data_IF_501805997801
#
_entry.id   IF_501805997801
#
_cell.length_a   1.000
_cell.length_b   1.000
_cell.length_c   1.000
_cell.angle_alpha   90.00
_cell.angle_beta   90.00
_cell.angle_gamma   90.00
#
_symmetry.space_group_name_H-M   'P 1'
#
loop_
_entity.id
_entity.type
_entity.pdbx_description
1 polymer ?
#
# COMPACT_ATOMS: atom_id res chain seq x y z
N UNK A 1 -16.94 62.19 60.22
CA UNK A 1 -15.87 61.37 59.75
C UNK A 1 -16.47 60.74 59.05
N UNK A 2 -16.43 60.76 57.49
CA UNK A 2 -16.46 60.46 56.29
C UNK A 2 -15.67 59.26 55.87
N UNK A 3 -15.16 58.24 56.07
CA UNK A 3 -14.81 57.25 55.25
C UNK A 3 -15.10 56.70 53.83
N UNK A 4 -13.70 57.31 53.15
CA UNK A 4 -13.92 57.39 51.63
C UNK A 4 -13.50 55.42 51.25
N UNK A 5 -14.03 54.47 50.96
CA UNK A 5 -13.87 53.33 50.55
C UNK A 5 -13.66 53.33 49.17
N UNK A 6 -12.12 53.20 48.44
CA UNK A 6 -11.46 53.50 47.45
C UNK A 6 -12.18 52.36 46.53
N UNK A 7 -12.92 51.65 45.68
CA UNK A 7 -12.88 50.35 45.05
C UNK A 7 -11.78 50.64 43.56
N UNK A 8 -10.93 49.72 44.13
CA UNK A 8 -9.80 49.29 42.66
C UNK A 8 -10.70 48.61 41.93
N UNK A 9 -10.87 48.66 40.18
CA UNK A 9 -11.12 47.85 39.66
C UNK A 9 -9.82 47.03 38.80
N UNK A 10 -9.92 45.25 39.23
CA UNK A 10 -8.59 45.00 38.94
C UNK A 10 -9.41 44.10 37.30
N UNK A 11 -8.07 45.07 36.50
CA UNK A 11 -8.35 44.55 34.76
C UNK A 11 -7.94 43.27 34.48
N UNK A 12 -8.48 42.61 34.25
CA UNK A 12 -8.23 41.20 34.15
C UNK A 12 -7.76 41.20 32.35
N UNK A 13 -6.57 41.10 32.00
CA UNK A 13 -6.38 40.54 30.43
C UNK A 13 -6.21 39.42 30.23
N UNK A 14 -7.13 39.29 29.32
CA UNK A 14 -7.08 37.82 29.12
C UNK A 14 -6.05 37.78 27.65
N UNK A 15 -5.15 36.94 28.26
CA UNK A 15 -4.13 36.96 27.16
C UNK A 15 -4.39 35.46 25.93
N UNK A 16 -4.91 35.68 24.68
CA UNK A 16 -5.17 34.77 23.90
C UNK A 16 -4.00 34.41 23.15
N UNK A 17 -3.74 33.23 23.82
CA UNK A 17 -2.69 32.46 23.25
C UNK A 17 -3.28 31.52 21.85
N UNK A 18 -2.90 32.44 20.98
CA UNK A 18 -3.45 31.98 19.32
C UNK A 18 -2.31 30.67 19.08
N UNK A 19 -2.90 29.30 19.34
CA UNK A 19 -2.04 28.09 18.86
C UNK A 19 -1.91 28.20 17.45
N UNK A 20 -0.99 28.64 17.00
CA UNK A 20 -0.70 28.48 15.47
C UNK A 20 -0.77 27.25 14.83
N UNK A 21 -1.70 26.32 14.93
CA UNK A 21 -1.03 24.79 14.11
C UNK A 21 -0.25 24.83 12.98
N UNK A 22 0.99 24.63 12.97
CA UNK A 22 2.06 24.69 11.94
C UNK A 22 1.84 23.87 11.26
N UNK A 23 0.70 23.56 10.04
CA UNK A 23 0.44 22.57 8.75
C UNK A 23 1.98 21.94 8.57
N UNK A 24 2.23 21.13 9.00
CA UNK A 24 3.75 20.19 8.58
C UNK A 24 3.22 19.68 7.25
N UNK A 25 3.91 20.14 6.11
CA UNK A 25 3.76 19.69 4.68
C UNK A 25 4.12 17.93 4.71
N UNK A 26 3.55 17.36 4.57
CA UNK A 26 3.55 16.07 3.97
C UNK A 26 4.79 15.32 3.33
N UNK A 27 5.38 14.85 4.23
CA UNK A 27 6.78 14.44 3.71
C UNK A 27 6.58 13.25 2.32
N UNK A 28 6.92 12.98 1.27
CA UNK A 28 7.06 12.35 0.32
C UNK A 28 8.11 11.31 0.94
N UNK A 29 7.81 10.08 0.39
CA UNK A 29 8.73 9.34 0.27
C UNK A 29 8.97 8.03 -0.87
N UNK A 30 10.20 7.66 -1.41
CA UNK A 30 10.02 7.28 -2.99
C UNK A 30 10.18 5.76 -1.96
N UNK A 31 9.49 4.75 -2.39
CA UNK A 31 9.29 3.35 -2.08
C UNK A 31 9.65 2.65 -3.42
N UNK A 32 10.79 1.54 -3.84
CA UNK A 32 11.03 0.83 -4.84
C UNK A 32 11.29 -0.58 -3.97
N UNK A 33 10.72 -1.74 -3.92
CA UNK A 33 10.65 -2.84 -3.65
C UNK A 33 10.71 -4.35 -4.97
N UNK A 34 11.87 -5.20 -4.46
CA UNK A 34 11.19 -6.66 -5.28
C UNK A 34 11.30 -7.95 -4.91
N UNK A 35 10.19 -8.25 -5.35
CA UNK A 35 10.02 -9.52 -4.83
C UNK A 35 9.96 -10.28 -5.30
N UNK A 36 10.27 -11.88 -5.66
CA UNK A 36 9.96 -13.29 -6.06
C UNK A 36 9.42 -14.65 -5.20
N UNK A 37 8.69 -14.99 -5.53
CA UNK A 37 8.54 -16.36 -5.48
C UNK A 37 7.50 -17.35 -5.97
N UNK A 38 6.85 -18.25 -5.22
CA UNK A 38 5.46 -18.68 -5.87
C UNK A 38 4.28 -18.56 -5.38
N UNK A 39 3.43 -18.65 -6.76
CA UNK A 39 1.77 -18.38 -6.56
C UNK A 39 1.43 -19.69 -7.31
N UNK A 40 -0.15 -20.03 -6.68
CA UNK A 40 -0.78 -21.48 -6.68
C UNK A 40 -1.81 -20.74 -7.37
N UNK A 41 -2.86 -21.14 -8.60
CA UNK A 41 -3.80 -20.75 -9.26
C UNK A 41 -5.25 -21.73 -8.85
N UNK A 42 -6.03 -21.56 -8.57
CA UNK A 42 -6.84 -23.00 -8.44
C UNK A 42 -8.21 -21.80 -9.41
N UNK A 43 -8.76 -22.96 -10.34
CA UNK A 43 -9.34 -22.83 -11.64
C UNK A 43 -10.81 -23.13 -11.26
N UNK A 44 -12.03 -22.26 -11.20
CA UNK A 44 -13.47 -23.18 -10.47
C UNK A 44 -13.94 -22.36 -11.49
N UNK A 45 -14.24 -23.12 -12.79
CA UNK A 45 -15.42 -22.30 -14.10
C UNK A 45 -14.59 -21.18 -15.03
N UNK A 46 -14.75 -20.25 -15.00
CA UNK A 46 -14.31 -19.05 -15.22
C UNK A 46 -13.38 -17.96 -14.25
N UNK A 47 -13.53 -18.42 -12.85
CA UNK A 47 -12.95 -18.19 -12.00
C UNK A 47 -11.75 -18.62 -11.60
N UNK A 48 -10.82 -17.26 -11.35
CA UNK A 48 -9.58 -17.93 -11.28
C UNK A 48 -8.77 -17.41 -9.68
N UNK A 49 -8.74 -18.01 -9.00
CA UNK A 49 -7.80 -17.78 -7.44
C UNK A 49 -6.71 -18.39 -7.49
N UNK A 50 -5.98 -17.08 -7.16
CA UNK A 50 -4.35 -16.96 -7.08
C UNK A 50 -3.90 -16.46 -5.25
N UNK A 51 -2.99 -17.18 -4.90
CA UNK A 51 -2.30 -17.30 -3.62
C UNK A 51 -1.12 -17.39 -3.95
N UNK A 52 -0.42 -16.36 -3.57
CA UNK A 52 0.89 -16.07 -4.10
C UNK A 52 2.19 -15.69 -2.55
N UNK A 53 3.18 -16.19 -2.88
CA UNK A 53 4.15 -15.94 -1.42
C UNK A 53 5.16 -16.09 -2.08
N UNK A 54 6.24 -14.70 -1.47
CA UNK A 54 6.97 -14.50 -2.06
C UNK A 54 8.03 -14.09 -1.39
N UNK A 55 9.48 -13.22 -1.06
CA UNK A 55 10.49 -13.22 -0.60
C UNK A 55 11.75 -11.55 -1.55
N UNK A 56 11.49 -11.33 -0.52
CA UNK A 56 11.89 -9.77 -1.45
C UNK A 56 12.73 -8.54 -0.25
N UNK A 57 13.01 -7.51 -0.72
CA UNK A 57 12.76 -6.50 -0.24
C UNK A 57 12.20 -4.83 -1.05
N UNK A 58 12.08 -3.90 0.07
CA UNK A 58 11.58 -2.87 0.04
C UNK A 58 12.41 -1.42 0.95
N UNK A 59 12.67 -0.60 0.27
CA UNK A 59 12.95 0.86 0.88
C UNK A 59 12.23 1.14 2.16
N UNK A 60 12.56 1.46 2.85
CA UNK A 60 12.19 0.92 4.18
C UNK A 60 11.36 0.27 5.45
N UNK A 61 11.58 -1.15 4.50
CA UNK A 61 10.60 -2.10 5.45
C UNK A 61 11.73 -3.35 5.28
N UNK A 62 12.93 -2.80 4.77
CA UNK A 62 14.23 -4.04 4.49
C UNK A 62 13.83 -5.06 4.23
N UNK A 63 14.38 -6.17 4.03
CA UNK A 63 14.32 -7.54 3.27
C UNK A 63 12.73 -8.08 4.39
N UNK A 64 12.16 -8.89 3.60
CA UNK A 64 10.51 -9.29 4.15
C UNK A 64 9.58 -10.77 2.97
N UNK A 65 8.59 -10.78 3.95
CA UNK A 65 8.22 -11.58 2.70
C UNK A 65 7.03 -10.38 2.10
N UNK A 66 6.23 -11.33 0.73
CA UNK A 66 4.76 -10.55 0.02
C UNK A 66 3.83 -11.96 0.82
N UNK A 67 3.11 -11.64 0.87
CA UNK A 67 1.70 -12.63 1.11
C UNK A 67 0.72 -11.49 0.08
N UNK A 68 -0.20 -12.59 -0.85
CA UNK A 68 -1.15 -12.31 -1.63
C UNK A 68 -2.14 -12.95 -1.91
N UNK A 69 -3.31 -12.47 -1.77
CA UNK A 69 -4.31 -13.39 -2.87
C UNK A 69 -5.47 -12.14 -3.54
N UNK A 70 -5.71 -13.16 -4.77
CA UNK A 70 -6.53 -12.04 -5.74
C UNK A 70 -7.85 -13.56 -6.27
N UNK A 71 -8.98 -13.04 -7.04
CA UNK A 71 -9.46 -13.77 -7.71
C UNK A 71 -9.58 -12.84 -9.05
N UNK A 72 -9.78 -13.57 -10.15
CA UNK A 72 -10.06 -12.67 -11.60
C UNK A 72 -10.36 -13.88 -12.60
N UNK A 73 -11.13 -13.18 -13.71
CA UNK A 73 -12.35 -13.62 -14.72
C UNK A 73 -11.30 -14.31 -15.93
N UNK A 74 -10.95 -15.26 -15.80
CA UNK A 74 -10.40 -16.23 -17.11
C UNK A 74 -11.10 -16.23 -18.33
N UNK A 75 -12.32 -15.99 -18.08
CA UNK A 75 -13.34 -15.71 -20.22
C UNK A 75 -12.97 -14.66 -20.59
N UNK A 76 -11.89 -13.70 -20.12
CA UNK A 76 -11.71 -12.51 -20.43
C UNK A 76 -10.01 -12.53 -21.07
N UNK A 77 -9.45 -13.72 -21.86
CA UNK A 77 -8.10 -13.87 -22.52
C UNK A 77 -7.97 -12.86 -23.53
N UNK A 78 -6.88 -12.23 -23.71
CA UNK A 78 -5.21 -13.13 -22.93
C UNK A 78 -5.14 -12.43 -22.23
N UNK A 79 -5.93 -11.09 -21.61
CA UNK A 79 -5.79 -10.32 -20.38
C UNK A 79 -6.55 -10.91 -19.19
N UNK A 80 -6.47 -11.40 -18.06
CA UNK A 80 -7.29 -11.67 -17.28
C UNK A 80 -7.00 -10.36 -15.96
N UNK A 81 -8.16 -9.89 -16.02
CA UNK A 81 -8.33 -8.66 -14.75
C UNK A 81 -8.34 -9.34 -13.54
N UNK A 82 -7.96 -9.24 -12.61
CA UNK A 82 -7.82 -9.70 -11.24
C UNK A 82 -7.97 -8.69 -10.53
N UNK A 83 -8.27 -8.76 -9.24
CA UNK A 83 -8.77 -8.03 -7.81
C UNK A 83 -8.30 -9.10 -6.80
N UNK A 84 -7.63 -7.89 -5.78
CA UNK A 84 -6.96 -8.96 -4.80
C UNK A 84 -6.42 -8.04 -3.63
N UNK A 85 -5.94 -8.29 -2.31
CA UNK A 85 -5.24 -7.92 -1.66
C UNK A 85 -3.63 -8.77 -0.97
N UNK A 86 -3.16 -8.07 -0.11
CA UNK A 86 -2.16 -8.52 0.15
C UNK A 86 -1.03 -7.71 1.36
N UNK A 87 -0.12 -8.21 1.84
CA UNK A 87 0.87 -7.86 2.74
C UNK A 87 1.93 -7.89 1.70
N UNK A 88 3.04 -6.70 2.41
CA UNK A 88 4.58 -6.92 2.33
C UNK A 88 4.91 -6.29 3.94
N UNK A 89 5.72 -7.70 4.59
CA UNK A 89 5.95 -7.26 5.63
C UNK A 89 7.77 -7.74 5.61
N UNK A 90 8.67 -6.79 6.73
CA UNK A 90 9.79 -6.77 6.92
C UNK A 90 10.56 -6.28 8.02
N UNK A 91 11.28 -6.25 8.52
CA UNK A 91 11.98 -5.88 10.21
C UNK A 91 11.35 -4.47 10.54
N UNK A 92 10.96 -3.45 9.64
CA UNK A 92 10.80 -2.07 9.80
C UNK A 92 9.37 -1.69 9.75
N UNK A 93 8.85 -2.87 9.25
CA UNK A 93 7.06 -3.03 9.38
C UNK A 93 6.43 -3.51 8.68
N UNK A 94 5.21 -3.48 8.12
CA UNK A 94 4.07 -4.10 6.95
C UNK A 94 3.56 -3.01 6.56
N UNK A 95 3.15 -3.25 5.15
CA UNK A 95 2.42 -2.01 4.52
C UNK A 95 1.30 -3.40 4.09
N UNK A 96 -0.44 -2.97 4.17
CA UNK A 96 -1.43 -3.70 3.83
C UNK A 96 -1.83 -2.76 2.55
N UNK A 97 -2.25 -3.86 1.45
CA UNK A 97 -3.12 -3.37 -0.04
C UNK A 97 -3.84 -3.73 -0.72
N UNK A 98 -4.69 -3.60 -1.32
CA UNK A 98 -5.63 -3.63 -2.14
C UNK A 98 -5.14 -3.42 -4.04
N UNK A 99 -6.00 -4.32 -4.39
CA UNK A 99 -5.70 -3.74 -5.72
C UNK A 99 -7.10 -2.50 -6.10
N UNK A 100 -6.65 -1.73 -6.88
CA UNK A 100 -7.53 -1.13 -7.58
C UNK A 100 -7.94 -1.56 -9.01
N UNK A 101 -8.80 -0.74 -9.67
CA UNK A 101 -9.45 -1.40 -11.02
C UNK A 101 -8.26 -1.38 -11.98
N UNK A 102 -8.45 -1.92 -12.86
CA UNK A 102 -7.55 -1.97 -14.18
C UNK A 102 -6.43 -2.60 -13.69
N UNK A 103 -6.13 -3.79 -12.42
CA UNK A 103 -5.51 -4.65 -12.61
C UNK A 103 -5.41 -6.03 -13.38
N UNK A 104 -4.46 -6.39 -13.91
CA UNK A 104 -4.68 -7.73 -15.07
C UNK A 104 -3.16 -8.48 -15.62
N UNK A 105 -3.43 -9.39 -15.80
CA UNK A 105 -2.39 -10.39 -16.01
C UNK A 105 -2.25 -10.92 -17.69
N UNK A 106 -1.78 -10.55 -18.48
CA UNK A 106 -1.93 -10.54 -19.86
C UNK A 106 -0.84 -11.76 -19.92
N UNK A 107 -1.48 -13.02 -20.67
CA UNK A 107 -0.77 -13.92 -21.16
C UNK A 107 0.08 -13.71 -22.54
N UNK A 108 1.02 -14.82 -22.91
CA UNK A 108 1.85 -14.85 -24.11
C UNK A 108 0.70 -15.93 -25.48
N UNK A 109 1.07 -15.46 -26.21
CA UNK A 109 0.50 -16.93 -27.27
C UNK A 109 0.21 -18.13 -26.58
N UNK A 110 1.51 -18.76 -25.82
CA UNK A 110 1.15 -20.21 -24.98
C UNK A 110 0.56 -20.58 -23.99
N UNK A 111 0.08 -19.02 -23.70
CA UNK A 111 -0.61 -18.95 -22.05
C UNK A 111 0.40 -19.56 -20.96
N UNK A 112 1.59 -19.50 -21.06
CA UNK A 112 2.26 -19.91 -19.98
C UNK A 112 2.68 -18.56 -19.59
N UNK A 113 3.31 -17.47 -19.79
CA UNK A 113 3.72 -16.33 -19.09
C UNK A 113 3.16 -15.40 -18.90
N UNK A 114 3.37 -14.73 -18.12
CA UNK A 114 1.92 -13.72 -17.77
C UNK A 114 2.51 -12.20 -17.66
N UNK A 115 2.40 -11.23 -18.27
CA UNK A 115 2.60 -10.16 -17.83
C UNK A 115 1.86 -9.09 -17.32
N UNK A 116 2.43 -9.24 -15.42
CA UNK A 116 1.08 -8.83 -14.39
C UNK A 116 1.43 -7.36 -14.64
N UNK A 117 0.54 -6.40 -14.24
CA UNK A 117 0.77 -5.12 -14.14
C UNK A 117 -0.74 -4.58 -12.98
N UNK A 118 -0.10 -3.76 -12.08
CA UNK A 118 -1.77 -3.32 -10.87
C UNK A 118 -1.54 -2.28 -10.26
N UNK A 119 -2.52 -1.27 -9.83
CA UNK A 119 -1.87 -0.34 -9.17
C UNK A 119 -2.72 -0.82 -7.23
N UNK A 120 -2.06 -0.50 -6.33
CA UNK A 120 -2.03 -1.44 -5.09
C UNK A 120 -2.64 -0.45 -4.14
N UNK A 121 -3.47 0.16 -3.87
CA UNK A 121 -3.93 1.38 -3.01
C UNK A 121 -3.68 0.61 -1.23
N UNK A 122 -2.84 1.46 -0.77
CA UNK A 122 -2.43 1.41 0.73
C UNK A 122 -3.27 1.47 2.09
N UNK A 123 -3.97 0.32 2.23
CA UNK A 123 -5.13 0.31 3.02
C UNK A 123 -4.71 0.62 4.59
N UNK A 124 -3.51 -0.06 5.26
CA UNK A 124 -2.90 0.57 6.50
C UNK A 124 -1.15 0.03 6.38
N UNK A 125 -0.53 0.49 7.13
CA UNK A 125 1.03 0.64 6.94
C UNK A 125 1.44 0.71 8.73
N UNK A 126 2.41 -0.03 9.11
CA UNK A 126 3.09 0.38 10.37
C UNK A 126 4.21 0.26 10.22
N UNK A 127 5.18 0.39 11.59
CA UNK A 127 6.45 0.47 11.69
C UNK A 127 7.03 1.85 11.32
N UNK A 128 8.00 1.95 10.56
CA UNK A 128 8.79 3.16 10.05
C UNK A 128 7.83 3.55 8.83
N UNK A 129 6.90 3.13 8.77
CA UNK A 129 5.96 3.65 7.20
C UNK A 129 4.39 3.36 7.65
N UNK A 130 4.67 3.86 9.24
CA UNK A 130 3.09 4.23 10.14
C UNK A 130 2.52 5.54 9.61
N UNK A 131 1.38 5.44 9.36
CA UNK A 131 0.97 6.62 8.38
C UNK A 131 0.88 6.44 6.53
N UNK A 132 1.71 5.83 6.22
CA UNK A 132 1.87 6.04 4.93
C UNK A 132 0.60 5.80 4.25
N UNK A 133 0.34 6.80 3.13
CA UNK A 133 -0.62 6.78 2.18
C UNK A 133 -0.38 6.65 0.41
N UNK A 134 -1.14 6.11 -0.34
CA UNK A 134 -0.40 6.41 -1.77
C UNK A 134 -0.43 4.76 -2.17
N UNK A 135 -0.30 4.56 -3.44
CA UNK A 135 -0.39 3.42 -4.41
C UNK A 135 0.90 3.03 -4.99
N UNK A 136 1.16 1.75 -4.92
CA UNK A 136 2.28 1.08 -4.97
C UNK A 136 1.79 0.89 -7.14
N UNK A 137 2.97 0.90 -7.90
CA UNK A 137 2.62 0.16 -9.33
C UNK A 137 3.47 -1.08 -8.72
N UNK A 138 2.83 -2.26 -9.40
CA UNK A 138 3.20 -3.22 -9.29
C UNK A 138 3.51 -3.38 -11.00
N UNK A 139 4.32 -4.33 -11.16
CA UNK A 139 4.72 -4.81 -12.97
C UNK A 139 5.93 -5.28 -12.24
N UNK A 140 5.23 -7.19 -13.32
CA UNK A 140 6.11 -8.33 -13.21
C UNK A 140 5.72 -9.38 -13.94
N UNK A 141 6.00 -10.76 -13.55
CA UNK A 141 5.92 -11.70 -14.66
C UNK A 141 5.48 -13.03 -13.42
N UNK A 142 4.33 -13.99 -13.89
CA UNK A 142 4.12 -15.12 -13.77
C UNK A 142 4.19 -16.18 -15.24
N UNK A 143 4.77 -17.50 -14.21
CA UNK A 143 4.96 -18.20 -15.20
C UNK A 143 4.14 -19.39 -14.47
N UNK A 144 3.06 -19.86 -15.00
CA UNK A 144 2.08 -20.46 -14.84
C UNK A 144 2.12 -21.98 -14.78
N UNK A 145 3.32 -22.77 -15.59
CA UNK A 145 3.90 -23.99 -15.06
C UNK A 145 4.62 -24.24 -14.40
N UNK A 146 5.02 -23.55 -13.69
CA UNK A 146 6.01 -23.75 -12.57
C UNK A 146 5.59 -22.96 -11.08
N UNK A 147 4.81 -21.56 -11.47
CA UNK A 147 3.78 -21.02 -10.47
C UNK A 147 4.66 -20.20 -10.12
N UNK A 148 6.18 -19.64 -10.88
CA UNK A 148 6.91 -18.51 -10.07
C UNK A 148 6.56 -17.75 -10.80
N UNK A 149 7.04 -16.31 -9.70
CA UNK A 149 6.46 -14.92 -10.00
C UNK A 149 7.92 -13.88 -9.54
N UNK A 150 8.23 -13.10 -10.51
CA UNK A 150 8.73 -11.54 -9.72
C UNK A 150 7.81 -10.26 -10.14
N UNK A 151 8.35 -9.72 -9.10
CA UNK A 151 7.32 -8.15 -9.27
C UNK A 151 8.12 -7.05 -8.46
N UNK A 152 8.64 -6.16 -8.99
CA UNK A 152 8.91 -4.93 -8.64
C UNK A 152 7.67 -3.97 -8.83
N UNK A 153 7.75 -3.52 -7.39
CA UNK A 153 6.64 -2.11 -6.87
C UNK A 153 7.51 -0.99 -6.51
N UNK A 154 7.05 0.10 -7.11
CA UNK A 154 7.28 1.47 -7.23
C UNK A 154 5.89 2.31 -6.54
N UNK A 155 6.48 3.13 -5.83
CA UNK A 155 5.68 4.92 -5.26
C UNK A 155 6.06 5.97 -5.30
N UNK A 156 5.12 6.70 -4.90
CA UNK A 156 5.82 8.02 -3.95
C UNK A 156 4.93 7.79 -3.01
N UNK A 157 5.17 7.66 -2.04
CA UNK A 157 4.39 7.82 -0.30
C UNK A 157 4.28 9.31 0.12
N UNK A 158 3.23 9.38 0.95
CA UNK A 158 3.39 10.34 1.72
C UNK A 158 2.77 10.19 2.99
N UNK A 159 3.12 10.89 3.87
CA UNK A 159 3.05 10.92 5.35
C UNK A 159 3.14 11.90 6.32
#
# INVERSE_FOLDING_TARGET
>A
MRKLTYLIPILAAAVLVSSASALTKPKKIAFVGNYSGQATTLVNGSTVTITAKGNGSGTMIGAGALNAQGTGDSSQQPCVPFGGTGTLTGASGTIYFKTNAGASGCGDEGGHNFTVKAYLAITKATGKLAKAKGTLRAVGTYNRDDGSFQVKLTATLTK
#
